data_IF_860839845587
#
_entry.id   IF_860839845587
#
_cell.length_a   1.000
_cell.length_b   1.000
_cell.length_c   1.000
_cell.angle_alpha   90.00
_cell.angle_beta   90.00
_cell.angle_gamma   90.00
#
_symmetry.space_group_name_H-M   'P 1'
#
loop_
_entity.id
_entity.type
_entity.pdbx_description
1 polymer ?
#
# COMPACT_ATOMS: atom_id res chain seq x y z
N UNK A 1 -36.15 53.58 -3.44
CA UNK A 1 -37.78 53.40 -3.12
C UNK A 1 -37.68 51.95 -2.47
N UNK A 2 -37.48 51.88 -1.41
CA UNK A 2 -37.82 50.76 -0.34
C UNK A 2 -37.50 48.84 -1.40
N UNK A 3 -36.41 48.28 -0.80
CA UNK A 3 -36.46 47.80 0.56
C UNK A 3 -37.56 46.95 1.32
N UNK A 4 -37.13 45.49 1.18
CA UNK A 4 -38.14 44.14 2.23
C UNK A 4 -37.61 43.32 2.78
N UNK A 5 -37.99 43.94 3.87
CA UNK A 5 -37.25 43.15 4.95
C UNK A 5 -38.34 42.15 4.68
N UNK A 6 -37.73 41.19 5.56
CA UNK A 6 -38.56 39.79 6.45
C UNK A 6 -37.61 39.56 7.48
N UNK A 7 -37.94 39.70 8.59
CA UNK A 7 -37.02 39.67 9.92
C UNK A 7 -38.02 38.68 10.72
N UNK A 8 -38.03 37.76 11.59
CA UNK A 8 -38.03 37.39 13.15
C UNK A 8 -39.24 35.80 12.36
N UNK A 9 -39.35 34.44 13.00
CA UNK A 9 -39.21 34.27 14.83
C UNK A 9 -38.02 33.23 14.99
N UNK A 10 -37.49 33.58 16.00
CA UNK A 10 -36.95 32.63 17.50
C UNK A 10 -37.83 31.53 18.25
N UNK A 11 -37.28 30.10 18.74
CA UNK A 11 -38.23 29.55 19.57
C UNK A 11 -37.41 28.11 19.83
N UNK A 12 -36.68 27.67 20.85
CA UNK A 12 -36.36 26.68 21.28
C UNK A 12 -35.21 26.08 21.85
N UNK A 13 -34.56 26.87 23.05
CA UNK A 13 -33.67 25.88 23.81
C UNK A 13 -34.42 25.07 24.77
N UNK A 14 -33.47 24.02 25.17
CA UNK A 14 -34.18 22.91 26.08
C UNK A 14 -32.18 22.73 26.83
N UNK A 15 -31.45 23.22 27.86
CA UNK A 15 -30.34 22.69 28.85
C UNK A 15 -30.94 21.92 29.30
N UNK A 16 -29.83 20.66 30.07
CA UNK A 16 -30.13 19.96 31.09
C UNK A 16 -30.66 18.67 30.91
N UNK A 17 -29.86 17.37 31.17
CA UNK A 17 -28.77 17.10 32.49
C UNK A 17 -29.15 16.13 32.26
N UNK A 18 -27.85 15.49 32.72
CA UNK A 18 -26.80 14.28 33.81
C UNK A 18 -27.59 12.95 33.37
N UNK A 19 -26.77 11.73 33.12
CA UNK A 19 -26.72 10.53 34.14
C UNK A 19 -25.17 9.61 33.98
N UNK A 20 -24.74 9.99 35.21
CA UNK A 20 -23.32 8.95 35.43
C UNK A 20 -23.83 7.45 35.34
N UNK A 21 -23.26 6.70 34.87
CA UNK A 21 -22.97 5.16 35.95
C UNK A 21 -21.61 4.66 35.63
N UNK A 22 -21.02 4.42 36.37
CA UNK A 22 -19.86 3.25 36.72
C UNK A 22 -20.06 1.73 36.51
N UNK A 23 -19.50 1.13 36.47
CA UNK A 23 -19.10 -0.27 36.72
C UNK A 23 -19.16 -1.15 34.88
N UNK A 24 -17.68 -2.02 35.26
CA UNK A 24 -16.88 -2.49 36.60
C UNK A 24 -15.86 -3.51 36.00
N UNK A 25 -14.92 -4.20 36.61
CA UNK A 25 -14.21 -4.87 36.36
C UNK A 25 -14.61 -5.74 36.69
N UNK A 26 -13.80 -7.07 35.76
CA UNK A 26 -13.35 -7.96 36.19
C UNK A 26 -12.88 -9.15 35.37
N UNK A 27 -11.47 -9.26 35.46
CA UNK A 27 -11.01 -11.27 35.46
C UNK A 27 -10.85 -11.77 34.55
N UNK A 28 -10.36 -12.25 33.77
CA UNK A 28 -9.89 -13.37 33.76
C UNK A 28 -8.21 -13.17 34.20
N UNK A 29 -7.31 -14.32 34.85
CA UNK A 29 -6.53 -14.75 35.51
C UNK A 29 -5.93 -16.26 34.96
N UNK A 30 -4.61 -16.26 35.07
CA UNK A 30 -4.12 -17.70 34.63
C UNK A 30 -3.21 -18.47 33.28
N UNK A 31 -2.15 -18.17 33.46
CA UNK A 31 -1.36 -19.03 32.48
C UNK A 31 0.21 -19.17 32.49
N UNK A 32 0.61 -19.04 33.69
CA UNK A 32 2.14 -19.32 34.35
C UNK A 32 3.15 -19.99 33.13
N UNK A 33 4.36 -19.43 32.36
CA UNK A 33 5.60 -20.30 32.69
C UNK A 33 6.55 -19.21 32.65
N UNK A 34 6.92 -19.43 33.72
CA UNK A 34 8.33 -19.14 34.25
C UNK A 34 9.84 -20.12 33.90
N UNK A 35 10.91 -20.24 33.80
CA UNK A 35 11.95 -19.30 34.28
C UNK A 35 12.89 -19.32 33.58
N UNK A 36 14.46 -18.14 33.09
CA UNK A 36 15.15 -18.22 34.20
C UNK A 36 16.47 -17.84 33.66
N UNK A 37 16.89 -16.01 34.01
CA UNK A 37 17.63 -15.51 33.96
C UNK A 37 18.60 -15.81 34.80
N UNK A 38 19.49 -16.93 34.82
CA UNK A 38 21.08 -17.47 35.29
C UNK A 38 22.10 -16.10 34.49
N UNK A 39 22.32 -15.36 35.49
CA UNK A 39 23.73 -14.87 35.76
C UNK A 39 24.61 -15.20 36.68
N UNK A 40 26.06 -16.18 37.01
CA UNK A 40 26.83 -16.12 37.67
C UNK A 40 27.88 -16.43 37.03
N UNK A 41 28.85 -16.43 37.49
CA UNK A 41 29.50 -16.10 38.30
C UNK A 41 30.99 -14.81 37.82
N UNK A 42 31.27 -13.85 39.03
CA UNK A 42 32.26 -13.73 39.53
C UNK A 42 32.60 -12.10 40.02
N UNK A 43 32.63 -11.86 41.42
CA UNK A 43 33.39 -10.67 41.34
C UNK A 43 32.73 -9.93 43.27
N UNK A 44 33.06 -10.39 44.34
CA UNK A 44 33.13 -9.66 45.32
C UNK A 44 33.76 -8.35 45.49
N UNK A 45 32.60 -7.74 46.46
CA UNK A 45 32.48 -6.76 47.58
C UNK A 45 31.66 -6.94 48.94
N UNK A 46 31.66 -7.66 49.87
CA UNK A 46 30.26 -7.15 50.56
C UNK A 46 30.27 -5.77 51.61
N UNK A 47 29.20 -5.76 52.04
CA UNK A 47 28.80 -4.66 53.35
C UNK A 47 27.11 -5.13 53.13
N UNK A 48 26.52 -4.64 54.32
CA UNK A 48 25.55 -5.48 55.12
C UNK A 48 24.13 -5.25 55.79
N UNK A 49 23.48 -5.75 56.57
CA UNK A 49 21.90 -6.09 56.47
C UNK A 49 21.25 -4.31 57.11
N UNK A 50 20.48 -3.92 56.65
CA UNK A 50 19.26 -3.36 57.70
C UNK A 50 19.33 -1.68 58.03
N UNK A 51 18.67 -0.71 57.98
CA UNK A 51 16.91 -1.22 58.16
C UNK A 51 16.63 -0.08 56.82
N UNK A 52 14.79 0.09 56.71
CA UNK A 52 14.27 0.82 55.98
C UNK A 52 14.06 2.60 56.43
N UNK A 53 14.91 3.55 55.98
CA UNK A 53 13.70 4.53 55.41
C UNK A 53 14.66 5.33 54.65
N UNK A 54 13.81 5.43 53.17
CA UNK A 54 13.50 6.90 52.67
C UNK A 54 13.53 6.90 51.12
N UNK A 55 12.03 7.31 51.14
CA UNK A 55 11.35 7.40 49.63
C UNK A 55 11.97 8.33 48.60
N UNK A 56 13.33 8.45 48.65
CA UNK A 56 14.55 9.99 48.22
C UNK A 56 15.11 9.66 47.36
N UNK A 57 15.12 7.77 46.23
CA UNK A 57 15.95 8.09 45.38
C UNK A 57 14.79 7.42 44.10
N UNK A 58 14.00 8.33 44.09
CA UNK A 58 13.42 8.71 42.83
C UNK A 58 14.53 9.04 41.67
N UNK A 59 15.23 8.29 40.82
CA UNK A 59 16.44 9.11 40.21
C UNK A 59 17.08 7.95 39.83
N UNK A 60 16.47 6.67 39.80
CA UNK A 60 16.67 5.85 37.97
C UNK A 60 17.83 6.80 37.07
N UNK A 61 18.60 7.40 36.98
CA UNK A 61 18.46 8.13 35.93
C UNK A 61 18.07 7.99 34.93
N UNK A 62 17.70 8.87 34.40
CA UNK A 62 17.32 9.16 33.17
C UNK A 62 17.60 8.52 31.42
N UNK A 63 19.17 8.62 31.71
CA UNK A 63 20.04 7.88 30.83
C UNK A 63 20.34 6.06 31.15
N UNK A 64 19.66 5.66 32.19
CA UNK A 64 19.68 4.16 32.63
C UNK A 64 18.44 3.90 32.22
N UNK A 65 17.53 4.32 32.35
CA UNK A 65 15.99 4.73 32.02
C UNK A 65 15.85 4.27 30.01
N UNK A 66 16.58 5.00 29.44
CA UNK A 66 16.26 5.46 27.79
C UNK A 66 17.66 4.26 28.05
N UNK A 67 18.89 3.49 28.55
CA UNK A 67 19.00 2.74 27.80
C UNK A 67 18.35 0.82 27.75
N UNK A 68 17.68 0.99 29.25
CA UNK A 68 17.11 -0.06 29.29
C UNK A 68 15.91 -0.07 28.15
N UNK A 69 15.12 0.94 27.88
CA UNK A 69 13.98 1.11 26.69
C UNK A 69 14.67 0.45 25.34
N UNK A 70 15.97 1.53 25.28
CA UNK A 70 16.57 0.96 23.69
C UNK A 70 17.34 -0.45 24.04
N UNK A 71 17.55 -1.04 24.73
CA UNK A 71 18.02 -2.39 24.67
C UNK A 71 16.81 -3.15 24.59
N UNK A 72 15.57 -3.07 25.48
CA UNK A 72 14.44 -4.01 24.94
C UNK A 72 14.14 -3.70 23.25
N UNK A 73 13.98 -2.58 23.21
CA UNK A 73 13.58 -1.96 21.43
C UNK A 73 14.65 -3.15 20.63
N UNK A 74 16.08 -3.11 20.58
CA UNK A 74 16.65 -3.89 19.85
C UNK A 74 16.33 -5.19 19.96
N UNK A 75 16.24 -5.55 21.29
CA UNK A 75 16.27 -7.43 21.38
C UNK A 75 14.70 -7.97 20.55
N UNK A 76 13.62 -6.90 21.04
CA UNK A 76 12.39 -7.14 20.01
C UNK A 76 12.50 -6.76 18.73
N UNK A 77 13.71 -6.01 18.00
CA UNK A 77 14.18 -6.13 16.69
C UNK A 77 14.19 -6.77 16.44
N UNK A 78 15.82 -7.55 17.01
CA UNK A 78 16.41 -8.74 16.88
C UNK A 78 15.76 -9.98 16.38
N UNK A 79 14.38 -10.22 17.37
CA UNK A 79 13.64 -11.22 17.44
C UNK A 79 12.75 -10.89 16.22
N UNK A 80 12.19 -9.85 15.99
CA UNK A 80 11.04 -9.96 14.34
C UNK A 80 12.18 -9.76 12.93
N UNK A 81 13.36 -9.53 13.39
CA UNK A 81 13.97 -9.66 11.73
C UNK A 81 14.51 -10.99 12.11
N UNK A 82 14.61 -12.23 13.00
CA UNK A 82 15.11 -13.11 12.84
C UNK A 82 13.84 -14.33 12.64
N UNK A 83 12.79 -13.73 13.12
CA UNK A 83 11.42 -14.82 12.63
C UNK A 83 10.96 -14.13 11.31
N UNK A 84 11.69 -13.36 11.15
CA UNK A 84 11.14 -12.67 9.11
C UNK A 84 12.17 -13.33 8.14
N UNK A 85 13.88 -13.35 8.61
CA UNK A 85 14.63 -14.23 7.79
C UNK A 85 14.02 -15.80 7.79
N UNK A 86 13.40 -16.68 9.19
CA UNK A 86 13.26 -17.92 8.43
C UNK A 86 11.75 -18.15 8.04
N UNK A 87 11.03 -17.29 8.06
CA UNK A 87 9.78 -17.05 7.08
C UNK A 87 10.42 -17.10 5.35
N UNK A 88 11.39 -16.44 5.22
CA UNK A 88 11.78 -16.14 4.07
C UNK A 88 12.76 -17.59 3.33
N UNK A 89 12.92 -18.11 4.39
CA UNK A 89 13.99 -19.17 4.34
C UNK A 89 12.86 -20.53 3.98
N UNK A 90 11.87 -20.83 4.90
CA UNK A 90 11.12 -21.55 4.56
C UNK A 90 10.17 -21.59 3.71
N UNK A 91 9.90 -20.52 3.20
CA UNK A 91 8.90 -20.22 1.70
C UNK A 91 10.10 -20.59 0.77
N UNK A 92 10.93 -19.91 0.56
CA UNK A 92 12.13 -19.95 -0.46
C UNK A 92 12.51 -21.44 -0.75
N UNK A 93 12.35 -21.92 0.21
CA UNK A 93 13.12 -23.62 -0.22
C UNK A 93 12.37 -24.78 0.84
N UNK A 94 11.17 -24.46 0.72
CA UNK A 94 9.52 -25.45 1.26
C UNK A 94 10.56 -26.23 2.30
N UNK A 95 11.10 -26.15 3.46
CA UNK A 95 11.16 -26.37 4.78
C UNK A 95 10.30 -25.96 6.21
N UNK A 96 10.02 -26.80 6.35
CA UNK A 96 9.37 -26.72 8.00
C UNK A 96 10.11 -25.32 8.75
N UNK A 97 9.26 -24.66 9.36
CA UNK A 97 10.48 -23.75 10.05
C UNK A 97 11.21 -24.00 10.78
N UNK A 98 13.01 -24.00 10.66
CA UNK A 98 13.91 -24.92 11.59
C UNK A 98 13.48 -24.03 13.40
N UNK A 99 12.93 -25.50 13.89
CA UNK A 99 13.01 -25.29 15.40
C UNK A 99 14.13 -24.33 16.16
N UNK A 100 15.54 -24.20 15.72
CA UNK A 100 16.36 -23.84 16.46
C UNK A 100 18.18 -23.55 15.97
N UNK A 101 17.88 -22.50 15.52
CA UNK A 101 19.32 -21.51 15.29
C UNK A 101 19.31 -20.78 16.37
N UNK A 102 20.44 -20.99 17.08
CA UNK A 102 20.23 -20.50 18.23
C UNK A 102 20.52 -18.83 18.03
N UNK A 103 19.04 -18.33 19.16
CA UNK A 103 19.37 -16.88 18.83
C UNK A 103 20.67 -15.83 19.22
N UNK A 104 21.55 -16.56 19.87
CA UNK A 104 23.07 -16.11 20.11
C UNK A 104 24.06 -15.78 18.67
N UNK A 105 23.26 -16.49 17.62
CA UNK A 105 24.39 -16.49 16.30
C UNK A 105 23.64 -15.35 15.65
N UNK A 106 22.89 -14.71 15.98
CA UNK A 106 22.55 -13.50 15.32
C UNK A 106 22.92 -11.96 16.38
N UNK A 107 23.18 -11.23 15.47
CA UNK A 107 23.48 -10.32 15.85
C UNK A 107 22.76 -8.72 15.33
N UNK A 108 21.89 -7.76 16.15
CA UNK A 108 21.90 -6.59 15.16
C UNK A 108 22.36 -5.44 15.09
N UNK A 109 22.62 -4.80 14.28
CA UNK A 109 23.33 -3.45 14.16
C UNK A 109 22.92 -2.38 15.72
N UNK A 110 23.79 -1.53 15.84
CA UNK A 110 23.86 -0.50 16.88
C UNK A 110 22.45 0.49 16.18
N UNK A 111 21.67 0.28 14.99
CA UNK A 111 20.76 1.06 14.67
C UNK A 111 19.98 0.11 14.62
N UNK A 112 19.75 -0.85 15.04
CA UNK A 112 18.83 -1.79 14.61
C UNK A 112 18.27 -2.32 13.27
N UNK A 113 19.13 -1.65 12.37
CA UNK A 113 18.75 -1.87 11.02
C UNK A 113 18.88 -3.20 10.22
N UNK A 114 20.54 -3.62 10.80
CA UNK A 114 21.20 -4.67 9.49
C UNK A 114 20.83 -5.64 10.66
N UNK A 115 21.13 -6.90 10.31
CA UNK A 115 21.00 -8.60 11.12
C UNK A 115 21.97 -8.53 10.57
N UNK A 116 23.14 -9.15 11.56
CA UNK A 116 24.24 -10.09 11.01
C UNK A 116 24.24 -11.58 11.52
N UNK A 117 24.77 -12.37 10.92
CA UNK A 117 24.57 -13.66 10.89
C UNK A 117 25.97 -14.40 11.83
N UNK A 118 26.27 -15.15 12.61
CA UNK A 118 27.56 -15.41 12.60
C UNK A 118 27.60 -17.12 13.08
N UNK A 119 27.68 -17.64 11.89
CA UNK A 119 27.73 -19.17 12.33
C UNK A 119 28.63 -20.00 12.48
N UNK A 120 29.91 -19.44 12.72
CA UNK A 120 31.17 -19.04 13.38
C UNK A 120 31.76 -18.29 13.75
N UNK A 121 32.83 -18.67 15.11
CA UNK A 121 33.21 -17.41 15.53
C UNK A 121 34.10 -16.11 14.57
N UNK A 122 33.68 -14.90 15.13
CA UNK A 122 34.37 -13.96 14.11
C UNK A 122 34.32 -13.99 12.49
N UNK A 123 32.77 -14.26 12.10
CA UNK A 123 32.85 -14.01 10.94
C UNK A 123 30.96 -13.54 10.97
N UNK A 124 30.56 -12.51 10.39
CA UNK A 124 29.86 -11.80 10.29
C UNK A 124 29.17 -11.70 8.85
N UNK A 125 27.99 -12.62 8.40
CA UNK A 125 27.48 -12.40 7.35
C UNK A 125 26.12 -10.87 7.40
N UNK A 126 26.43 -10.14 6.48
CA UNK A 126 25.23 -9.25 6.75
C UNK A 126 24.33 -9.88 6.13
N UNK A 127 22.98 -9.62 6.95
CA UNK A 127 21.26 -10.09 6.29
C UNK A 127 20.80 -8.64 6.17
N UNK A 128 21.09 -8.09 4.42
CA UNK A 128 20.06 -7.48 4.19
C UNK A 128 18.60 -7.74 4.24
N UNK A 129 17.81 -6.85 4.29
CA UNK A 129 16.36 -6.81 4.62
C UNK A 129 15.72 -5.75 2.84
N UNK A 130 14.83 -6.37 1.87
CA UNK A 130 14.53 -5.97 0.35
C UNK A 130 13.27 -5.74 1.02
N UNK A 131 12.52 -5.21 -0.26
CA UNK A 131 11.19 -5.82 -0.54
C UNK A 131 10.98 -6.79 -0.68
N UNK A 132 9.75 -7.44 -0.18
CA UNK A 132 9.51 -8.73 -0.04
C UNK A 132 10.15 -10.20 0.53
N UNK A 133 11.40 -9.65 1.85
CA UNK A 133 12.27 -10.69 2.46
C UNK A 133 13.67 -10.49 3.13
N UNK A 134 13.97 -11.10 3.55
CA UNK A 134 15.78 -10.73 3.47
C UNK A 134 16.27 -11.90 1.62
N UNK A 135 16.79 -10.99 1.31
CA UNK A 135 17.81 -11.56 0.37
C UNK A 135 17.95 -12.89 0.44
N UNK A 136 17.49 -13.82 0.45
CA UNK A 136 17.51 -15.35 0.27
C UNK A 136 18.54 -15.48 -0.21
N UNK A 137 19.86 -16.42 0.16
CA UNK A 137 20.98 -17.33 -0.16
C UNK A 137 21.92 -17.01 -1.76
N UNK A 138 21.03 -16.82 -2.60
CA UNK A 138 21.24 -15.93 -4.08
C UNK A 138 22.80 -14.75 -3.42
N UNK A 139 22.64 -13.83 -3.04
CA UNK A 139 23.22 -12.86 -2.35
C UNK A 139 24.61 -13.46 -1.84
N UNK A 140 24.10 -14.39 -0.48
CA UNK A 140 25.39 -14.95 -0.17
C UNK A 140 26.11 -15.98 -1.04
N UNK A 141 25.61 -16.44 -2.17
CA UNK A 141 26.60 -17.33 -3.15
C UNK A 141 26.95 -16.27 -4.31
N UNK A 142 26.53 -14.95 -4.20
CA UNK A 142 27.07 -13.98 -5.47
C UNK A 142 28.57 -13.85 -3.87
N UNK A 143 27.85 -13.33 -3.05
CA UNK A 143 29.54 -12.30 -2.19
C UNK A 143 30.34 -13.78 -1.57
N UNK A 144 30.09 -15.31 -1.56
CA UNK A 144 31.21 -16.10 -1.36
C UNK A 144 30.78 -17.26 -1.80
N UNK A 145 30.69 -16.89 -3.09
CA UNK A 145 30.46 -17.93 -3.82
C UNK A 145 29.79 -19.40 -3.42
N UNK A 146 30.29 -20.74 -3.63
CA UNK A 146 29.73 -21.79 -3.58
C UNK A 146 29.79 -22.17 -2.05
N UNK A 147 30.13 -22.00 -1.09
CA UNK A 147 30.60 -21.62 0.30
C UNK A 147 28.94 -20.97 1.05
N UNK A 148 28.19 -20.11 0.65
CA UNK A 148 26.85 -19.48 1.33
C UNK A 148 26.17 -20.53 1.60
N UNK A 149 25.64 -21.09 0.76
CA UNK A 149 24.63 -22.43 0.84
C UNK A 149 25.41 -23.79 1.48
N UNK A 150 26.41 -24.00 1.55
CA UNK A 150 26.98 -24.98 2.13
C UNK A 150 27.00 -24.50 3.82
N UNK A 151 27.56 -23.34 3.87
CA UNK A 151 27.43 -22.71 5.47
C UNK A 151 26.09 -22.69 6.15
N UNK A 152 24.96 -22.68 5.52
CA UNK A 152 23.64 -22.53 5.94
C UNK A 152 23.36 -24.05 5.69
N UNK A 153 23.23 -25.03 5.00
CA UNK A 153 23.62 -26.54 5.15
C UNK A 153 23.93 -27.11 6.16
N UNK A 154 25.22 -26.67 6.58
CA UNK A 154 26.06 -26.89 7.44
C UNK A 154 25.74 -27.16 8.72
N UNK A 155 25.35 -25.31 8.52
CA UNK A 155 24.90 -24.78 9.88
C UNK A 155 23.59 -25.09 10.66
N UNK A 156 22.76 -25.50 9.44
CA UNK A 156 21.23 -26.26 9.91
C UNK A 156 21.22 -27.87 9.55
N UNK A 157 22.35 -28.23 9.81
CA UNK A 157 22.51 -29.82 9.67
C UNK A 157 21.18 -30.14 8.17
N UNK A 158 20.96 -29.59 7.66
CA UNK A 158 20.04 -29.90 6.35
C UNK A 158 20.70 -30.06 5.31
N UNK A 159 20.91 -31.33 4.47
CA UNK A 159 21.43 -31.63 3.22
C UNK A 159 20.51 -30.47 1.99
N UNK A 160 21.09 -29.42 1.30
CA UNK A 160 20.75 -28.55 0.06
C UNK A 160 21.00 -29.07 -0.84
N UNK A 161 19.94 -29.87 -1.76
CA UNK A 161 19.60 -30.14 -2.90
C UNK A 161 18.77 -29.02 -3.79
N UNK A 162 19.32 -28.01 -5.00
CA UNK A 162 19.28 -27.16 -5.17
C UNK A 162 18.12 -28.14 -7.14
N UNK A 163 17.05 -27.37 -6.79
CA UNK A 163 15.88 -27.88 -7.96
C UNK A 163 16.10 -26.96 -9.02
N UNK A 164 16.38 -25.64 -8.67
CA UNK A 164 16.61 -24.36 -9.41
C UNK A 164 16.89 -24.61 -11.18
N UNK A 165 18.13 -25.46 -11.58
CA UNK A 165 18.71 -25.58 -12.79
C UNK A 165 17.54 -26.40 -13.64
N UNK A 166 17.04 -27.32 -13.18
CA UNK A 166 15.92 -28.35 -14.03
C UNK A 166 14.75 -27.29 -14.52
N UNK A 167 13.79 -26.34 -13.11
CA UNK A 167 12.94 -25.21 -13.21
C UNK A 167 12.69 -24.56 -14.28
N UNK A 168 14.36 -23.95 -14.65
CA UNK A 168 14.55 -23.06 -15.35
C UNK A 168 14.69 -23.31 -16.83
N UNK A 169 15.08 -24.29 -17.01
CA UNK A 169 15.52 -24.88 -18.21
C UNK A 169 14.09 -25.64 -19.11
N UNK A 170 12.92 -26.17 -17.89
CA UNK A 170 11.81 -26.51 -18.38
C UNK A 170 11.30 -25.66 -18.65
N UNK A 171 10.70 -24.52 -17.64
CA UNK A 171 10.07 -22.76 -18.07
C UNK A 171 10.44 -22.15 -19.37
N UNK A 172 11.83 -22.33 -19.80
CA UNK A 172 12.48 -21.85 -20.76
C UNK A 172 12.29 -22.08 -22.39
N UNK A 173 12.11 -23.69 -21.88
CA UNK A 173 11.79 -24.63 -23.39
C UNK A 173 10.25 -24.49 -23.23
N UNK A 174 9.51 -24.11 -22.48
CA UNK A 174 7.93 -24.29 -22.56
C UNK A 174 7.56 -22.79 -23.27
N UNK A 175 8.47 -22.13 -22.71
CA UNK A 175 8.19 -20.54 -23.12
C UNK A 175 8.54 -20.39 -24.57
N UNK A 176 9.11 -21.08 -25.34
CA UNK A 176 9.94 -20.70 -26.83
C UNK A 176 9.49 -21.85 -26.95
N UNK A 177 8.42 -22.74 -27.00
CA UNK A 177 8.06 -23.69 -27.36
C UNK A 177 5.86 -22.66 -28.07
N UNK A 178 5.77 -21.79 -26.26
CA UNK A 178 4.70 -20.88 -26.49
C UNK A 178 4.45 -19.84 -28.22
N UNK A 179 5.90 -19.56 -27.50
CA UNK A 179 6.14 -17.97 -28.51
C UNK A 179 6.56 -18.53 -30.29
N UNK A 180 6.69 -19.87 -30.52
CA UNK A 180 6.79 -20.41 -31.45
C UNK A 180 5.35 -20.40 -32.13
N UNK A 181 4.22 -20.85 -31.32
CA UNK A 181 2.41 -20.89 -31.42
C UNK A 181 2.25 -19.68 -31.94
N UNK A 182 2.21 -18.34 -31.48
CA UNK A 182 1.82 -17.09 -31.59
C UNK A 182 2.31 -16.34 -33.14
N UNK A 183 0.98 -16.15 -33.55
CA UNK A 183 1.19 -15.53 -35.03
C UNK A 183 1.46 -13.91 -34.24
N UNK A 184 2.57 -12.97 -35.32
CA UNK A 184 3.24 -11.76 -34.70
C UNK A 184 1.53 -10.96 -35.81
N UNK A 185 0.90 -10.16 -34.33
CA UNK A 185 0.84 -8.60 -34.87
C UNK A 185 -0.07 -8.03 -33.53
N UNK A 186 0.43 -6.55 -33.34
CA UNK A 186 0.13 -5.48 -32.91
C UNK A 186 -0.32 -5.54 -31.12
N UNK A 187 0.43 -4.40 -30.60
CA UNK A 187 0.15 -3.68 -29.26
C UNK A 187 -1.25 -3.29 -29.34
N UNK A 188 -2.51 -3.46 -28.85
CA UNK A 188 -3.11 -3.07 -28.15
C UNK A 188 -3.80 -3.40 -26.76
N UNK A 189 -4.31 -2.10 -25.89
CA UNK A 189 -4.61 -2.83 -24.95
C UNK A 189 -4.87 -3.49 -23.82
N UNK A 190 -4.22 -3.21 -22.11
CA UNK A 190 -4.57 -3.95 -21.58
C UNK A 190 -6.06 -4.03 -20.85
N UNK A 191 -7.34 -4.02 -21.60
CA UNK A 191 -8.12 -4.29 -21.51
C UNK A 191 -8.53 -5.92 -20.84
N UNK A 192 -8.85 -6.22 -20.26
CA UNK A 192 -9.12 -7.70 -19.77
C UNK A 192 -10.69 -7.62 -19.96
N UNK A 193 -10.89 -8.54 -20.66
CA UNK A 193 -12.29 -8.71 -21.54
C UNK A 193 -13.68 -8.88 -20.72
N UNK A 194 -13.22 -9.07 -19.17
CA UNK A 194 -13.94 -10.26 -18.69
C UNK A 194 -13.75 -9.53 -17.32
N UNK A 195 -13.38 -8.18 -17.71
CA UNK A 195 -14.08 -6.81 -16.05
C UNK A 195 -14.86 -6.15 -16.22
N UNK A 196 -15.91 -5.92 -15.91
CA UNK A 196 -17.33 -5.37 -15.47
C UNK A 196 -16.55 -3.91 -15.83
N UNK A 197 -15.68 -2.89 -14.90
CA UNK A 197 -15.30 -1.80 -15.14
C UNK A 197 -13.83 -2.02 -15.91
N UNK A 198 -13.07 -0.79 -16.54
CA UNK A 198 -11.52 -1.00 -17.15
C UNK A 198 -11.09 -0.13 -15.50
N UNK A 199 -11.71 0.11 -14.13
CA UNK A 199 -11.07 0.21 -13.19
C UNK A 199 -11.70 -0.12 -11.65
N UNK A 200 -10.81 -0.38 -11.16
CA UNK A 200 -11.29 -0.94 -9.40
C UNK A 200 -11.77 0.73 -8.48
N UNK A 201 -11.10 1.72 -9.26
CA UNK A 201 -10.78 2.79 -8.13
C UNK A 201 -11.10 3.74 -9.38
N UNK A 202 -11.88 5.45 -8.46
CA UNK A 202 -11.84 6.35 -9.10
C UNK A 202 -11.48 7.68 -8.33
N UNK A 203 -10.69 8.21 -9.26
CA UNK A 203 -10.51 9.65 -8.77
C UNK A 203 -11.59 10.67 -9.02
N UNK A 204 -11.63 11.77 -8.37
CA UNK A 204 -12.97 13.03 -8.60
C UNK A 204 -12.12 13.32 -9.85
N UNK A 205 -12.92 13.68 -10.89
CA UNK A 205 -12.85 13.99 -12.28
C UNK A 205 -12.36 13.08 -13.25
N UNK A 206 -12.06 11.68 -13.24
CA UNK A 206 -11.75 10.45 -14.08
C UNK A 206 -12.71 9.74 -15.04
N UNK A 207 -12.46 9.57 -16.19
CA UNK A 207 -13.32 8.64 -16.84
C UNK A 207 -13.35 7.17 -16.39
N UNK A 208 -14.71 6.74 -16.15
CA UNK A 208 -14.76 5.48 -15.91
C UNK A 208 -15.66 4.55 -16.92
N UNK A 209 -14.96 3.78 -17.02
CA UNK A 209 -16.25 2.90 -18.63
C UNK A 209 -16.21 1.66 -18.00
N UNK A 210 -17.78 1.09 -17.97
CA UNK A 210 -18.18 -0.05 -17.77
C UNK A 210 -18.66 -0.68 -19.03
N UNK A 211 -18.73 -1.95 -19.05
CA UNK A 211 -18.97 -2.54 -20.12
C UNK A 211 -19.69 -4.61 -19.61
N UNK A 212 -20.61 -4.25 -20.14
CA UNK A 212 -21.50 -5.48 -19.47
C UNK A 212 -21.76 -6.59 -20.64
N UNK A 213 -21.23 -7.82 -21.00
CA UNK A 213 -21.68 -8.56 -22.12
C UNK A 213 -21.45 -10.31 -21.04
N UNK A 214 -21.70 -11.32 -22.05
CA UNK A 214 -21.54 -12.51 -21.98
C UNK A 214 -20.09 -12.84 -21.32
N UNK A 215 -19.25 -12.15 -21.91
CA UNK A 215 -17.59 -13.07 -21.24
C UNK A 215 -17.47 -12.28 -19.85
N UNK A 216 -18.11 -11.03 -19.20
CA UNK A 216 -18.17 -10.54 -18.13
C UNK A 216 -18.97 -11.29 -17.06
N UNK A 217 -19.85 -11.85 -17.20
CA UNK A 217 -20.38 -12.95 -16.30
C UNK A 217 -20.34 -14.20 -17.00
N UNK A 218 -18.98 -14.55 -17.78
CA UNK A 218 -18.87 -15.89 -18.42
C UNK A 218 -19.92 -16.72 -18.56
N UNK A 219 -20.71 -16.30 -19.22
CA UNK A 219 -22.13 -17.12 -20.19
C UNK A 219 -21.15 -18.17 -20.83
N UNK A 220 -21.61 -19.55 -20.51
CA UNK A 220 -20.64 -20.66 -21.23
C UNK A 220 -21.21 -20.57 -22.94
N UNK A 221 -20.16 -20.77 -23.67
CA UNK A 221 -19.36 -20.54 -25.27
C UNK A 221 -20.97 -21.14 -25.87
N UNK A 222 -21.43 -22.46 -25.41
CA UNK A 222 -22.51 -23.09 -26.33
C UNK A 222 -23.56 -22.06 -26.46
N UNK A 223 -23.75 -21.34 -25.77
CA UNK A 223 -25.13 -20.31 -25.72
C UNK A 223 -24.66 -19.34 -26.53
N UNK A 224 -25.41 -19.09 -27.21
CA UNK A 224 -25.31 -17.94 -28.10
C UNK A 224 -26.41 -17.17 -28.29
N UNK A 225 -27.38 -17.31 -27.64
CA UNK A 225 -28.57 -16.54 -27.24
C UNK A 225 -28.77 -15.73 -26.50
N UNK A 226 -28.94 -14.56 -25.99
CA UNK A 226 -28.78 -13.76 -24.96
C UNK A 226 -30.09 -12.66 -25.13
N UNK A 227 -30.73 -12.88 -24.25
CA UNK A 227 -32.53 -12.37 -23.93
C UNK A 227 -32.18 -11.08 -23.44
N UNK A 228 -31.31 -10.57 -22.33
CA UNK A 228 -31.42 -9.26 -21.72
C UNK A 228 -30.00 -8.85 -21.01
N UNK A 229 -29.33 -7.72 -21.23
CA UNK A 229 -28.43 -7.21 -20.64
C UNK A 229 -28.42 -6.26 -19.62
N UNK A 230 -28.24 -6.31 -18.77
CA UNK A 230 -28.57 -5.12 -17.59
C UNK A 230 -27.70 -4.67 -16.92
N UNK A 231 -26.83 -2.98 -16.73
CA UNK A 231 -26.40 -2.67 -15.53
C UNK A 231 -26.89 -1.99 -14.72
N UNK A 232 -26.46 -2.39 -13.35
CA UNK A 232 -27.04 -1.82 -12.42
C UNK A 232 -26.25 -1.08 -11.31
N UNK A 233 -26.52 -0.23 -10.61
CA UNK A 233 -25.53 0.20 -9.32
C UNK A 233 -26.20 -0.28 -8.01
N UNK A 234 -25.41 0.08 -6.59
CA UNK A 234 -25.68 -0.28 -5.36
C UNK A 234 -24.65 0.29 -4.82
N UNK A 235 -24.99 1.37 -4.25
CA UNK A 235 -24.20 2.57 -3.24
C UNK A 235 -24.03 1.30 -2.02
N UNK A 236 -22.72 1.70 -1.27
CA UNK A 236 -22.14 1.08 -0.61
C UNK A 236 -23.26 1.17 0.68
N UNK A 237 -23.60 0.23 1.28
CA UNK A 237 -24.54 -0.09 2.69
C UNK A 237 -26.08 0.60 2.40
N UNK A 238 -26.25 0.39 0.42
CA UNK A 238 -27.83 0.41 0.53
C UNK A 238 -28.57 -0.84 -0.22
N UNK A 239 -29.10 -1.47 0.62
CA UNK A 239 -30.07 -2.43 -0.07
C UNK A 239 -30.94 -2.16 -1.23
N UNK A 240 -30.85 -0.74 -2.09
CA UNK A 240 -31.38 -0.56 -3.46
C UNK A 240 -30.57 -0.87 -4.45
N UNK A 241 -30.90 -1.39 -5.42
CA UNK A 241 -30.15 -1.54 -6.85
C UNK A 241 -30.86 -0.52 -7.37
N UNK A 242 -30.21 0.49 -8.21
CA UNK A 242 -30.91 1.12 -9.18
C UNK A 242 -30.40 1.00 -10.70
N UNK A 243 -31.26 0.18 -11.59
CA UNK A 243 -30.68 -0.07 -13.26
C UNK A 243 -30.48 1.20 -13.28
N UNK A 244 -29.37 0.99 -14.03
CA UNK A 244 -28.54 2.42 -15.25
C UNK A 244 -28.89 2.26 -16.18
N UNK A 245 -28.63 0.92 -16.72
CA UNK A 245 -29.31 0.96 -18.46
C UNK A 245 -29.49 -0.68 -18.31
N UNK A 246 -30.19 -0.95 -19.45
CA UNK A 246 -31.04 -2.18 -20.03
C UNK A 246 -30.77 -2.48 -21.26
N UNK A 247 -30.49 -3.64 -21.74
CA UNK A 247 -31.01 -3.64 -23.32
C UNK A 247 -31.62 -5.11 -23.10
N UNK A 248 -33.47 -5.15 -23.72
CA UNK A 248 -33.73 -6.91 -24.50
C UNK A 248 -33.71 -7.01 -25.40
N UNK A 249 -33.28 -8.25 -25.68
CA UNK A 249 -33.70 -8.53 -27.37
C UNK A 249 -34.46 -9.74 -27.35
N UNK A 250 -35.90 -8.93 -27.85
CA UNK A 250 -37.53 -9.25 -28.08
C UNK A 250 -37.61 -9.22 -29.55
N UNK A 251 -38.15 -10.88 -29.85
CA UNK A 251 -39.12 -10.51 -31.17
C UNK A 251 -39.75 -10.01 -31.25
N UNK A 252 -40.51 -8.89 -30.00
CA UNK A 252 -41.46 -8.22 -30.37
C UNK A 252 -41.36 -7.28 -30.25
N UNK A 253 -40.22 -6.67 -30.47
CA UNK A 253 -39.99 -4.62 -30.58
C UNK A 253 -38.97 -4.70 -29.63
N UNK A 254 -37.82 -5.33 -28.98
CA UNK A 254 -36.92 -4.48 -28.14
C UNK A 254 -36.38 -3.42 -28.33
N UNK A 255 -35.99 -3.40 -26.59
CA UNK A 255 -36.10 -2.13 -26.01
C UNK A 255 -34.86 -1.60 -25.29
N UNK A 256 -34.54 -0.48 -25.23
CA UNK A 256 -33.35 -0.02 -24.40
C UNK A 256 -33.97 1.04 -23.88
N UNK A 257 -32.86 0.91 -22.80
CA UNK A 257 -33.40 2.10 -21.53
C UNK A 257 -31.51 2.60 -21.17
N UNK A 258 -31.35 4.05 -20.93
CA UNK A 258 -30.36 4.69 -20.43
C UNK A 258 -31.40 5.28 -19.06
N UNK A 259 -30.85 5.10 -17.85
CA UNK A 259 -31.04 6.22 -17.07
C UNK A 259 -29.62 6.87 -16.39
N UNK A 260 -29.97 8.41 -16.73
CA UNK A 260 -28.88 9.19 -16.01
C UNK A 260 -29.73 10.21 -14.32
N UNK A 261 -29.50 9.11 -13.82
CA UNK A 261 -30.36 9.31 -12.48
C UNK A 261 -29.55 10.90 -11.78
N UNK A 262 -28.74 11.50 -12.18
CA UNK A 262 -28.48 12.55 -11.99
C UNK A 262 -27.84 14.02 -12.71
N UNK A 263 -28.44 13.49 -14.22
CA UNK A 263 -28.32 14.72 -14.89
C UNK A 263 -26.74 14.90 -15.61
N UNK A 264 -26.01 13.91 -15.43
CA UNK A 264 -24.16 14.20 -15.56
C UNK A 264 -24.25 14.02 -16.94
N UNK A 265 -22.44 14.11 -17.25
CA UNK A 265 -22.15 13.58 -19.10
C UNK A 265 -21.59 12.18 -18.40
N UNK A 266 -23.07 11.34 -18.93
CA UNK A 266 -23.01 9.51 -18.94
C UNK A 266 -23.23 9.51 -20.19
N UNK A 267 -22.67 8.94 -21.17
CA UNK A 267 -22.68 8.36 -22.47
C UNK A 267 -23.00 6.91 -22.26
N UNK A 268 -24.12 6.23 -23.15
CA UNK A 268 -24.24 4.60 -23.65
C UNK A 268 -24.34 4.35 -25.16
N UNK A 269 -23.30 3.37 -25.00
CA UNK A 269 -22.94 2.81 -26.53
C UNK A 269 -24.05 1.51 -26.65
N UNK A 270 -24.87 0.83 -27.22
CA UNK A 270 -25.22 0.17 -27.42
C UNK A 270 -24.95 -1.21 -28.58
N UNK A 271 -24.08 -1.88 -28.36
CA UNK A 271 -23.55 -3.22 -29.49
C UNK A 271 -24.85 -3.81 -29.79
N UNK A 272 -25.17 -3.82 -31.16
CA UNK A 272 -26.21 -4.54 -31.14
C UNK A 272 -25.51 -6.05 -32.22
N UNK A 273 -25.55 -7.23 -32.09
CA UNK A 273 -25.56 -8.46 -32.46
C UNK A 273 -25.35 -7.94 -34.44
N UNK A 274 -24.08 -8.42 -35.08
CA UNK A 274 -23.94 -8.10 -36.22
C UNK A 274 -24.93 -9.26 -36.93
N UNK A 275 -25.17 -10.80 -36.21
CA UNK A 275 -26.32 -11.21 -36.88
C UNK A 275 -27.56 -11.27 -36.08
N UNK A 276 -28.03 -10.52 -35.52
CA UNK A 276 -29.65 -11.35 -34.30
C UNK A 276 -30.72 -12.29 -34.61
N UNK A 277 -29.94 -12.81 -35.81
CA UNK A 277 -31.66 -14.12 -35.59
C UNK A 277 -30.49 -15.32 -35.54
N UNK A 278 -28.81 -15.27 -35.76
CA UNK A 278 -28.11 -16.12 -35.14
C UNK A 278 -27.56 -16.10 -34.46
N UNK A 279 -27.07 -15.01 -33.78
CA UNK A 279 -26.02 -15.12 -32.26
C UNK A 279 -26.44 -13.39 -31.98
N UNK A 280 -26.67 -13.67 -30.60
CA UNK A 280 -27.17 -12.68 -29.47
C UNK A 280 -25.82 -12.34 -28.94
N UNK A 281 -24.83 -13.10 -28.74
CA UNK A 281 -23.42 -13.10 -27.76
C UNK A 281 -22.95 -12.30 -27.89
N UNK A 282 -22.36 -11.22 -29.04
CA UNK A 282 -21.38 -10.22 -28.97
C UNK A 282 -22.05 -8.79 -28.44
N UNK A 283 -23.33 -9.42 -28.30
CA UNK A 283 -24.14 -7.88 -27.48
C UNK A 283 -23.33 -7.14 -26.45
N UNK A 284 -23.44 -6.19 -26.25
CA UNK A 284 -22.62 -4.94 -24.77
C UNK A 284 -23.44 -3.77 -24.90
N UNK A 285 -23.51 -4.00 -23.88
CA UNK A 285 -23.73 -1.96 -23.23
C UNK A 285 -22.32 -1.91 -22.70
N UNK A 286 -22.28 -0.42 -23.44
CA UNK A 286 -20.72 0.22 -22.70
C UNK A 286 -21.35 1.46 -22.05
N UNK A 287 -21.39 1.79 -20.80
CA UNK A 287 -21.13 3.02 -20.11
C UNK A 287 -20.40 3.48 -19.69
N UNK A 288 -20.08 4.63 -20.42
CA UNK A 288 -18.73 5.66 -19.57
C UNK A 288 -19.36 6.90 -18.85
N UNK A 289 -18.85 7.44 -17.91
CA UNK A 289 -19.20 8.26 -16.97
C UNK A 289 -18.02 9.34 -17.01
N UNK A 290 -17.87 10.69 -17.16
CA UNK A 290 -16.80 11.55 -17.91
C UNK A 290 -15.86 12.04 -16.77
N UNK A 291 -16.73 12.36 -15.51
CA UNK A 291 -16.69 13.44 -14.19
C UNK A 291 -16.75 12.49 -12.86
N UNK A 292 -15.98 11.28 -13.08
CA UNK A 292 -16.52 10.41 -11.91
C UNK A 292 -16.16 11.10 -10.64
N UNK A 293 -17.27 11.22 -9.70
CA UNK A 293 -16.97 11.52 -8.23
C UNK A 293 -16.71 10.79 -7.06
N UNK A 294 -16.46 10.97 -6.04
CA UNK A 294 -16.66 10.04 -4.89
C UNK A 294 -18.06 9.40 -4.47
N UNK A 295 -19.02 10.08 -4.80
CA UNK A 295 -20.60 9.23 -4.62
C UNK A 295 -20.60 8.65 -5.94
N UNK A 296 -19.88 8.29 -6.54
CA UNK A 296 -20.04 6.92 -7.57
C UNK A 296 -19.69 5.70 -7.02
N UNK A 297 -19.15 5.73 -5.85
CA UNK A 297 -18.24 4.45 -5.07
C UNK A 297 -19.75 3.83 -4.69
N UNK A 298 -19.68 2.67 -5.65
CA UNK A 298 -20.65 1.54 -5.64
C UNK A 298 -20.34 -0.08 -5.80
N UNK A 299 -21.34 -1.03 -5.19
CA UNK A 299 -20.85 -1.68 -6.37
C UNK A 299 -21.93 -2.08 -7.75
N UNK A 300 -21.35 -2.33 -8.66
CA UNK A 300 -21.69 -2.39 -10.06
C UNK A 300 -22.31 -3.92 -10.14
N UNK A 301 -23.26 -4.00 -11.29
CA UNK A 301 -23.79 -5.46 -11.29
C UNK A 301 -23.94 -5.32 -12.90
N UNK A 302 -23.14 -6.50 -13.86
CA UNK A 302 -23.90 -6.74 -14.95
C UNK A 302 -24.78 -8.22 -15.00
N UNK A 303 -26.12 -7.61 -15.20
CA UNK A 303 -26.52 -8.83 -14.70
C UNK A 303 -27.06 -9.67 -17.24
N UNK A 304 -26.94 -10.61 -17.51
CA UNK A 304 -27.37 -11.35 -18.36
C UNK A 304 -28.05 -12.63 -18.18
N UNK A 305 -29.00 -12.19 -18.72
CA UNK A 305 -30.14 -13.56 -19.29
C UNK A 305 -30.55 -14.09 -20.37
N UNK A 306 -29.89 -15.42 -20.53
CA UNK A 306 -29.47 -16.27 -21.95
C UNK A 306 -30.89 -17.28 -21.93
N UNK A 307 -30.89 -17.84 -23.20
CA UNK A 307 -31.25 -19.37 -23.33
C UNK A 307 -30.47 -20.20 -23.14
N UNK A 308 -30.75 -21.14 -21.87
CA UNK A 308 -29.89 -22.29 -22.03
C UNK A 308 -30.55 -23.49 -22.16
N UNK A 309 -30.23 -24.31 -21.80
CA UNK A 309 -31.13 -25.81 -22.01
C UNK A 309 -32.60 -26.23 -21.71
N UNK A 310 -33.12 -24.71 -21.42
CA UNK A 310 -34.84 -24.59 -20.78
C UNK A 310 -34.44 -24.87 -19.04
N UNK A 311 -34.50 -24.03 -18.03
CA UNK A 311 -35.51 -22.32 -18.20
C UNK A 311 -34.42 -22.34 -18.65
N UNK A 312 -34.95 -20.17 -19.03
CA UNK A 312 -33.65 -18.94 -18.58
C UNK A 312 -33.01 -19.05 -17.77
N UNK A 313 -31.81 -18.28 -17.87
CA UNK A 313 -30.75 -19.30 -17.22
C UNK A 313 -29.96 -17.34 -17.13
N UNK A 314 -29.94 -16.93 -15.83
CA UNK A 314 -29.43 -15.46 -15.35
C UNK A 314 -27.79 -15.83 -14.82
N UNK A 315 -26.87 -14.82 -14.88
CA UNK A 315 -25.72 -14.61 -15.01
C UNK A 315 -25.37 -13.35 -14.21
N UNK A 316 -24.32 -13.03 -13.03
CA UNK A 316 -24.36 -11.62 -12.63
C UNK A 316 -22.68 -11.91 -12.59
N UNK A 317 -22.71 -10.57 -12.91
CA UNK A 317 -20.73 -10.22 -12.91
C UNK A 317 -20.80 -9.52 -11.89
N UNK A 318 -19.97 -8.96 -10.84
CA UNK A 318 -20.07 -7.76 -9.59
C UNK A 318 -18.77 -7.53 -10.20
N UNK A 319 -18.48 -5.89 -9.60
CA UNK A 319 -16.92 -5.27 -9.44
C UNK A 319 -17.59 -4.00 -8.07
N UNK A 320 -16.93 -4.31 -7.68
CA UNK A 320 -16.70 -3.30 -6.47
C UNK A 320 -15.79 -2.32 -6.91
N UNK A 321 -16.35 -1.05 -7.18
CA UNK A 321 -15.54 0.30 -7.63
C UNK A 321 -15.93 1.31 -6.03
N UNK A 322 -14.14 1.83 -5.86
CA UNK A 322 -13.89 2.31 -4.32
C UNK A 322 -13.65 4.07 -4.91
N UNK A 323 -13.51 4.76 -4.21
CA UNK A 323 -13.54 6.30 -4.40
C UNK A 323 -12.35 6.85 -3.09
N UNK A 324 -11.58 7.60 -3.88
CA UNK A 324 -10.38 8.36 -2.94
C UNK A 324 -10.04 9.27 -3.62
N UNK A 325 -9.98 10.44 -2.65
CA UNK A 325 -8.88 11.96 -3.06
C UNK A 325 -7.59 11.45 -4.28
N UNK A 326 -7.99 12.40 -5.26
CA UNK A 326 -6.24 12.11 -5.96
C UNK A 326 -5.14 12.87 -5.05
N UNK A 327 -4.31 12.26 -5.33
CA UNK A 327 -3.01 13.09 -4.95
C UNK A 327 -2.81 14.24 -5.84
N UNK A 328 -2.76 15.27 -5.45
CA UNK A 328 -2.59 16.47 -5.97
C UNK A 328 -1.99 17.78 -5.15
N UNK A 329 -1.91 18.95 -5.40
CA UNK A 329 -0.56 19.75 -5.15
C UNK A 329 0.65 19.92 -4.06
N UNK A 330 1.42 19.01 -4.83
CA UNK A 330 2.20 18.65 -4.46
C UNK A 330 3.39 19.83 -4.56
N UNK A 331 3.76 20.60 -3.42
CA UNK A 331 5.21 21.06 -3.59
C UNK A 331 6.15 21.21 -2.66
N UNK A 332 6.80 21.84 -2.65
CA UNK A 332 7.87 21.53 -2.20
C UNK A 332 8.64 23.34 -2.00
N UNK A 333 8.60 23.95 -0.85
CA UNK A 333 9.04 25.00 -0.48
C UNK A 333 10.66 25.28 0.52
N UNK A 334 11.51 26.34 0.53
CA UNK A 334 12.61 26.25 1.34
C UNK A 334 12.73 27.12 1.89
N UNK A 335 13.09 27.13 3.39
CA UNK A 335 13.47 28.18 4.11
C UNK A 335 15.17 27.92 4.73
N UNK A 336 15.22 29.15 5.08
CA UNK A 336 15.24 30.77 4.55
C UNK A 336 15.29 30.70 2.79
N UNK A 337 14.73 31.22 2.22
CA UNK A 337 14.57 31.48 0.90
C UNK A 337 15.26 32.31 0.46
N UNK A 338 16.43 32.46 -0.11
CA UNK A 338 17.81 33.20 -1.01
C UNK A 338 17.33 32.61 -2.30
N UNK A 339 17.83 34.17 -3.09
CA UNK A 339 17.65 33.58 -4.89
C UNK A 339 18.57 32.67 -5.29
N UNK A 340 18.06 32.07 -6.29
CA UNK A 340 18.24 30.61 -6.73
C UNK A 340 18.79 29.74 -6.04
N UNK A 341 18.15 29.61 -4.93
CA UNK A 341 18.71 28.70 -3.79
C UNK A 341 20.25 28.69 -3.34
N UNK A 342 20.87 29.76 -3.31
CA UNK A 342 22.45 29.76 -3.46
C UNK A 342 22.71 30.31 -1.49
N UNK A 343 23.08 29.10 -1.18
CA UNK A 343 23.52 29.20 -0.14
C UNK A 343 25.38 28.90 0.84
N UNK A 344 25.36 29.50 1.82
CA UNK A 344 26.57 29.64 2.21
C UNK A 344 26.86 27.69 2.80
N UNK A 345 28.50 27.55 2.69
CA UNK A 345 28.48 26.23 3.75
C UNK A 345 27.67 26.34 5.34
N UNK A 346 27.76 25.43 5.85
CA UNK A 346 27.47 25.10 6.87
C UNK A 346 25.63 25.58 7.16
N UNK A 347 25.23 25.98 6.11
CA UNK A 347 23.79 26.83 6.14
C UNK A 347 23.00 26.03 7.07
N UNK A 348 21.93 26.07 7.37
CA UNK A 348 20.57 25.47 7.90
C UNK A 348 19.72 25.32 6.43
N UNK A 349 19.52 24.51 6.08
CA UNK A 349 17.92 24.53 5.08
C UNK A 349 16.83 23.85 5.38
N UNK A 350 16.02 24.67 5.58
CA UNK A 350 14.58 23.70 5.98
C UNK A 350 13.73 23.07 4.81
N UNK A 351 13.37 22.16 3.63
CA UNK A 351 12.98 21.49 2.68
C UNK A 351 11.10 21.07 3.59
N UNK A 352 10.27 22.17 2.70
CA UNK A 352 8.76 21.43 3.59
C UNK A 352 8.27 21.28 2.04
N UNK A 353 7.67 19.88 2.19
CA UNK A 353 7.08 19.66 1.30
C UNK A 353 5.56 19.24 1.98
N UNK A 354 4.29 19.94 0.77
CA UNK A 354 3.14 20.01 0.96
C UNK A 354 2.31 19.26 0.30
N UNK A 355 1.51 17.92 0.42
CA UNK A 355 0.88 17.32 -0.45
C UNK A 355 -0.49 17.43 -0.26
N UNK A 356 -2.00 17.14 -1.11
CA UNK A 356 -3.23 16.73 -0.57
C UNK A 356 -3.29 15.13 -1.49
N UNK A 357 -3.90 14.75 -0.62
CA UNK A 357 -4.12 13.01 -1.15
C UNK A 357 -4.95 12.02 -0.16
N UNK A 358 -5.45 11.08 -0.22
CA UNK A 358 -6.60 9.96 0.27
C UNK A 358 -5.81 9.64 2.42
N UNK A 359 -6.19 9.33 2.72
CA UNK A 359 -5.32 8.32 3.90
C UNK A 359 -4.75 7.18 3.63
N UNK A 360 -3.74 7.60 4.06
CA UNK A 360 -2.56 6.70 3.91
C UNK A 360 -1.58 6.97 3.41
N UNK A 361 -1.65 7.99 2.29
CA UNK A 361 -0.75 8.62 1.45
C UNK A 361 0.85 8.68 2.20
N UNK A 362 2.03 8.44 1.48
CA UNK A 362 3.06 8.19 1.78
C UNK A 362 4.01 9.77 1.06
N UNK A 363 4.82 10.19 1.97
CA UNK A 363 5.84 10.96 1.34
C UNK A 363 7.21 10.31 1.58
N UNK A 364 8.02 10.36 0.69
CA UNK A 364 9.32 10.12 0.90
C UNK A 364 10.22 11.42 0.09
N UNK A 365 11.33 11.28 0.77
CA UNK A 365 12.47 12.45 0.43
C UNK A 365 13.71 11.66 -0.39
N UNK A 366 14.17 12.27 -1.54
CA UNK A 366 14.78 10.88 -2.18
C UNK A 366 15.85 12.99 -2.56
N UNK A 367 17.43 12.26 -2.92
CA UNK A 367 18.58 12.92 -3.17
C UNK A 367 19.19 12.67 -4.15
N UNK A 368 19.95 13.22 -5.15
CA UNK A 368 20.63 12.77 -6.52
C UNK A 368 20.47 14.40 -7.11
N UNK A 369 22.18 13.54 -8.33
CA UNK A 369 22.27 14.50 -9.04
C UNK A 369 21.66 14.70 -10.26
N UNK A 370 20.87 15.67 -11.17
CA UNK A 370 20.36 15.74 -11.94
C UNK A 370 20.53 14.73 -13.10
N UNK A 371 21.59 14.51 -13.38
CA UNK A 371 22.12 13.61 -14.16
C UNK A 371 23.04 12.42 -14.21
N UNK A 372 22.63 11.76 -12.59
CA UNK A 372 23.10 10.40 -12.63
C UNK A 372 22.27 9.43 -12.32
N UNK A 373 21.00 10.14 -12.92
CA UNK A 373 19.77 8.44 -13.52
C UNK A 373 19.00 8.19 -12.02
N UNK A 374 19.11 8.38 -11.63
CA UNK A 374 18.11 7.73 -10.02
C UNK A 374 18.34 8.51 -8.95
N UNK A 375 17.29 8.99 -7.90
CA UNK A 375 17.32 9.78 -7.16
C UNK A 375 16.96 8.35 -6.05
N UNK A 376 18.26 8.67 -5.20
CA UNK A 376 17.99 7.79 -3.98
C UNK A 376 17.28 8.05 -2.60
N UNK A 377 16.73 7.41 -2.24
CA UNK A 377 15.66 7.52 -0.61
C UNK A 377 16.81 8.41 0.13
N UNK A 378 16.42 9.42 1.02
CA UNK A 378 17.08 10.31 2.22
C UNK A 378 17.49 9.51 3.42
N UNK A 379 18.47 9.06 3.26
CA UNK A 379 18.75 7.67 4.48
C UNK A 379 18.37 8.40 5.44
N UNK A 380 18.77 9.59 5.95
CA UNK A 380 19.30 10.17 7.22
C UNK A 380 17.76 10.37 8.00
N UNK A 381 16.73 9.78 8.84
CA UNK A 381 15.49 9.62 8.96
C UNK A 381 15.55 10.46 9.83
N UNK A 382 16.36 10.97 10.46
CA UNK A 382 16.36 11.96 11.84
C UNK A 382 16.13 13.65 11.29
N UNK A 383 16.71 13.87 10.09
CA UNK A 383 16.24 14.82 9.41
C UNK A 383 14.78 15.15 8.84
N UNK A 384 14.24 14.09 9.21
CA UNK A 384 12.54 13.97 8.53
C UNK A 384 12.14 13.96 9.80
N UNK A 385 10.80 15.56 10.01
CA UNK A 385 9.83 15.14 10.55
C UNK A 385 8.77 15.55 9.53
N UNK A 386 7.90 14.09 9.93
CA UNK A 386 6.11 14.16 9.07
C UNK A 386 5.57 14.77 10.51
N UNK A 387 4.89 15.50 9.93
CA UNK A 387 3.50 16.62 10.48
C UNK A 387 2.24 16.09 10.28
N UNK A 388 1.47 16.60 11.58
CA UNK A 388 -0.14 16.33 11.45
C UNK A 388 -0.66 16.49 10.42
N UNK A 389 -1.89 15.40 9.67
CA UNK A 389 -2.38 15.71 8.77
C UNK A 389 -3.77 16.30 9.11
N UNK A 390 -4.09 17.95 8.08
CA UNK A 390 -5.58 18.67 8.25
C UNK A 390 -6.70 18.13 7.19
N UNK A 391 -7.64 17.76 7.80
CA UNK A 391 -8.64 17.37 7.19
C UNK A 391 -8.69 18.36 6.00
N UNK A 392 -8.78 18.21 4.57
CA UNK A 392 -9.35 19.06 3.97
C UNK A 392 -11.02 19.03 4.22
N UNK A 393 -11.41 19.79 4.04
CA UNK A 393 -12.87 19.81 3.66
C UNK A 393 -13.35 19.50 1.85
N UNK A 394 -13.75 18.16 2.14
CA UNK A 394 -14.13 18.31 0.52
C UNK A 394 -15.75 17.19 0.81
N UNK A 395 -16.66 17.79 -0.24
CA UNK A 395 -17.85 17.38 -0.12
C UNK A 395 -17.75 15.96 -0.92
N UNK A 396 -16.66 15.59 -1.94
CA UNK A 396 -16.76 14.23 -2.59
C UNK A 396 -16.12 13.11 -1.47
N UNK A 397 -14.59 13.45 -1.47
CA UNK A 397 -13.90 12.18 -1.15
C UNK A 397 -13.14 12.70 0.28
N UNK A 398 -12.93 12.07 1.48
CA UNK A 398 -12.11 12.71 2.39
C UNK A 398 -10.49 12.68 1.73
N UNK A 399 -10.23 13.79 2.43
CA UNK A 399 -8.66 14.25 1.90
C UNK A 399 -7.99 14.65 2.72
N UNK A 400 -6.70 14.11 2.95
CA UNK A 400 -5.86 14.51 4.19
C UNK A 400 -4.60 15.80 3.35
N UNK A 401 -4.17 16.99 4.19
CA UNK A 401 -3.55 17.92 3.68
C UNK A 401 -2.08 17.21 4.14
N UNK A 402 -1.16 16.41 3.92
CA UNK A 402 0.33 15.94 4.53
C UNK A 402 1.13 16.93 4.29
N UNK A 403 2.29 17.17 5.22
CA UNK A 403 3.48 17.85 5.30
C UNK A 403 4.40 16.88 5.63
N UNK A 404 5.58 17.15 5.84
CA UNK A 404 6.94 16.44 5.43
C UNK A 404 7.68 17.57 5.86
N UNK A 405 8.28 17.68 6.20
CA UNK A 405 9.98 18.31 6.28
C UNK A 405 11.22 17.72 6.37
N UNK A 406 12.08 18.60 5.37
CA UNK A 406 13.77 18.01 5.85
C UNK A 406 14.53 19.02 5.91
N UNK A 407 14.93 19.14 7.36
CA UNK A 407 15.83 19.75 8.34
C UNK A 407 17.67 19.78 7.79
N UNK A 408 18.25 19.80 6.69
CA UNK A 408 19.60 20.12 6.47
C UNK A 408 20.36 21.20 6.80
N UNK A 409 21.66 20.77 7.48
CA UNK A 409 22.89 21.75 7.24
C UNK A 409 23.80 21.24 5.84
N UNK A 410 23.77 22.61 5.11
CA UNK A 410 24.46 21.87 3.71
C UNK A 410 25.80 21.98 4.28
N UNK A 411 26.82 20.61 3.37
CA UNK A 411 28.00 20.36 2.87
C UNK A 411 28.79 20.56 1.79
N UNK A 412 29.81 20.89 1.31
CA UNK A 412 30.50 20.87 -0.26
C UNK A 412 30.08 19.90 -1.19
N UNK A 413 29.40 18.50 -0.45
CA UNK A 413 28.99 17.65 -0.77
C UNK A 413 27.75 17.99 -1.42
N UNK A 414 27.02 18.73 -1.32
CA UNK A 414 25.44 18.85 -1.39
C UNK A 414 25.16 20.02 -2.14
N UNK A 415 26.47 20.61 -3.15
CA UNK A 415 26.62 21.61 -3.73
C UNK A 415 25.97 21.06 -5.14
N UNK A 416 24.99 21.78 -5.46
CA UNK A 416 24.30 20.88 -7.18
C UNK A 416 23.36 19.71 -6.74
N UNK A 417 23.42 18.95 -5.55
CA UNK A 417 22.77 18.08 -5.14
C UNK A 417 20.71 18.71 -5.23
N UNK A 418 20.35 17.75 -5.89
CA UNK A 418 18.71 17.81 -6.05
C UNK A 418 17.72 17.01 -4.96
N UNK A 419 16.99 17.60 -4.06
CA UNK A 419 16.04 17.08 -3.29
C UNK A 419 14.62 17.11 -4.14
N UNK A 420 14.50 15.85 -3.93
CA UNK A 420 12.98 15.82 -4.44
C UNK A 420 12.07 14.74 -3.20
N UNK A 421 10.65 15.93 -3.41
CA UNK A 421 9.95 15.31 -2.52
C UNK A 421 8.83 14.26 -3.85
N UNK A 422 8.67 13.02 -2.98
CA UNK A 422 7.99 11.97 -3.66
C UNK A 422 6.88 11.85 -2.86
N UNK A 423 5.36 12.04 -3.83
CA UNK A 423 4.09 11.18 -2.84
C UNK A 423 3.52 10.03 -3.66
N UNK A 424 3.31 9.34 -2.94
CA UNK A 424 2.63 7.71 -3.64
C UNK A 424 1.52 7.14 -2.30
N UNK A 425 0.41 7.12 -3.22
CA UNK A 425 -0.31 5.91 -2.37
C UNK A 425 -0.47 5.00 -2.82
N UNK A 426 -0.42 3.56 -2.09
CA UNK A 426 -0.44 2.17 -2.60
C UNK A 426 0.59 2.20 -4.34
N UNK A 427 -0.15 1.88 -4.85
CA UNK A 427 0.49 1.30 -6.34
C UNK A 427 0.58 2.79 -7.53
N UNK A 428 -0.33 3.44 -6.76
CA UNK A 428 -0.02 5.09 -7.84
C UNK A 428 0.74 5.32 -8.18
N UNK A 429 1.05 5.96 -9.78
CA UNK A 429 1.65 6.76 -10.26
C UNK A 429 2.47 7.54 -8.99
N UNK A 430 3.84 7.80 -9.08
CA UNK A 430 4.55 8.62 -8.01
C UNK A 430 3.82 10.47 -8.63
N UNK A 431 3.81 10.70 -7.27
CA UNK A 431 3.88 12.77 -8.00
C UNK A 431 5.17 13.10 -7.50
N UNK A 432 6.21 13.97 -7.91
CA UNK A 432 7.33 14.64 -7.59
C UNK A 432 7.46 15.73 -7.87
N UNK A 433 8.34 16.38 -7.21
CA UNK A 433 8.32 18.04 -6.99
C UNK A 433 9.90 17.72 -6.40
N UNK A 434 10.86 18.89 -6.90
CA UNK A 434 12.39 18.81 -6.59
C UNK A 434 12.51 20.26 -6.35
N UNK A 435 13.83 20.25 -5.53
CA UNK A 435 14.59 21.66 -5.43
C UNK A 435 15.86 21.33 -5.91
N UNK A 436 16.76 22.55 -6.55
CA UNK A 436 18.46 21.86 -6.44
C UNK A 436 19.27 23.47 -5.59
N UNK A 437 19.70 22.94 -4.68
CA UNK A 437 20.86 23.61 -3.26
C UNK A 437 21.98 23.70 -4.25
N UNK A 438 22.60 25.00 -3.90
CA UNK A 438 23.68 25.61 -4.77
C UNK A 438 24.60 25.89 -3.40
N UNK A 439 25.70 25.84 -3.23
CA UNK A 439 26.74 26.30 -2.64
C UNK A 439 28.00 27.51 -2.95
N UNK A 440 27.58 28.84 -2.60
CA UNK A 440 28.41 29.91 -3.24
C UNK A 440 29.81 29.81 -2.62
N UNK A 441 30.51 29.98 -2.61
CA UNK A 441 32.16 30.52 -1.97
C UNK A 441 31.83 31.71 -1.20
N UNK A 442 31.97 32.04 -0.05
CA UNK A 442 31.70 33.02 1.23
C UNK A 442 32.53 34.13 0.97
#
# INVERSE_FOLDING_TARGET
MAAGEIEMTDFGRTDDDIIDDDIGNDIYDDGDYFYDDGIDDGGIYGLPDTPLHNPGKAGEDIDALRLRLKRTQLAQMKKNLVISFYRSVAIEYGFPIPEKIPYHKFKISKTGKTLYWNPEEGKLINMMKQKGGFLALSSLEKNYGRGGANAISESMGVEYKSKMPKLRAEAQEEIKQERAKLPKRAQTDTSNPSALSNKEFIRNGEVIEFNCNADVVQVPSQFIQINDLTISRQLHGSTEKVVIAYYIFNNFGGGQKANNPNSRDWTFDFKEPSNPTVSTRDSSIKWTMKDATCADAAMYECKVDYNGDTPLQTLFGHQNVSARAAVKNLFVTVFPRKANYRYSENYNVIMTCSVEGPPGLKIVWRSGYPNSGLFQDYSVATDIVEEEFSLVTSDTCPALQYRSTLSIMLRNEDNGLMYVCAARYDNDPELVDNITLSISPA
#
